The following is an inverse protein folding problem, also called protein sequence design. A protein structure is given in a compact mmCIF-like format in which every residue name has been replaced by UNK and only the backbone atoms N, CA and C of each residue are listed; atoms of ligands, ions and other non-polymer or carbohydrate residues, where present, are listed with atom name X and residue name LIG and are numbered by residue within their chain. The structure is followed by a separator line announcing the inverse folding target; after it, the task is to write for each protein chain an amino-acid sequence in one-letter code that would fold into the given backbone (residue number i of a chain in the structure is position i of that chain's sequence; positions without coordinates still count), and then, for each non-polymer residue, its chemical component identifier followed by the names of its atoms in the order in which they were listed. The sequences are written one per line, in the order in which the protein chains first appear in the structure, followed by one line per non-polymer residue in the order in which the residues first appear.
data_IF_817060679230
#
_entry.id   IF_817060679230
#
_cell.length_a   1.000
_cell.length_b   1.000
_cell.length_c   1.000
_cell.angle_alpha   90.00
_cell.angle_beta   90.00
_cell.angle_gamma   90.00
#
_symmetry.space_group_name_H-M   'P 1'
#
loop_
_entity.id
_entity.type
_entity.pdbx_description
1 polymer ?
#
# COMPACT_ATOMS: atom_id res chain seq x y z
N UNK A 1 2.39 -8.74 2.43
CA UNK A 1 0.77 -8.60 3.11
C UNK A 1 0.42 -9.37 4.24
N UNK A 2 1.37 -10.36 4.29
CA UNK A 2 1.36 -10.78 5.52
C UNK A 2 0.74 -10.45 7.33
N UNK A 3 -0.04 -11.06 8.08
CA UNK A 3 -0.85 -11.91 7.79
C UNK A 3 -2.15 -11.50 7.25
N UNK A 4 -2.48 -10.52 6.58
CA UNK A 4 -3.58 -9.86 6.51
C UNK A 4 -4.16 -10.29 4.80
N UNK A 5 -3.09 -10.51 3.95
CA UNK A 5 -3.36 -11.22 2.73
C UNK A 5 -2.29 -12.32 2.57
N UNK A 6 -2.50 -13.39 2.18
CA UNK A 6 -1.59 -14.41 1.74
C UNK A 6 -0.85 -14.40 0.57
N UNK A 7 0.28 -14.85 0.95
CA UNK A 7 1.12 -14.92 -0.08
C UNK A 7 1.26 -15.02 -1.84
N UNK A 8 -0.06 -15.90 -1.86
CA UNK A 8 -0.40 -15.91 -3.13
C UNK A 8 -2.28 -16.50 -2.83
N UNK A 9 -3.15 -16.67 -3.91
CA UNK A 9 -4.27 -17.30 -3.98
C UNK A 9 -5.37 -16.63 -3.01
N UNK A 10 -5.11 -15.24 -2.46
CA UNK A 10 -6.41 -14.35 -2.28
C UNK A 10 -7.17 -13.64 -3.64
N UNK A 11 -8.18 -13.69 -3.19
CA UNK A 11 -9.06 -12.85 -4.04
C UNK A 11 -9.73 -11.27 -3.50
N UNK A 12 -9.21 -10.37 -4.00
CA UNK A 12 -9.46 -8.97 -3.26
C UNK A 12 -10.93 -8.50 -4.12
N UNK A 13 -11.50 -7.63 -3.89
CA UNK A 13 -12.78 -6.63 -4.17
C UNK A 13 -11.90 -5.43 -3.94
N UNK A 14 -12.04 -4.57 -4.82
CA UNK A 14 -11.09 -3.01 -5.01
C UNK A 14 -12.08 -1.82 -5.06
N UNK A 15 -12.09 -1.65 -4.54
CA UNK A 15 -13.21 -0.35 -3.99
C UNK A 15 -12.12 1.17 -4.84
N UNK A 16 -12.69 1.27 -6.36
CA UNK A 16 -12.22 2.79 -6.84
C UNK A 16 -12.52 3.75 -7.09
N UNK A 17 -14.07 3.62 -6.66
CA UNK A 17 -15.05 4.59 -6.69
C UNK A 17 -15.15 5.34 -5.40
N UNK A 18 -14.45 4.86 -4.03
CA UNK A 18 -14.41 5.74 -2.87
C UNK A 18 -14.07 6.99 -3.20
N UNK A 19 -14.51 8.55 -2.37
CA UNK A 19 -14.09 9.65 -2.52
C UNK A 19 -12.58 9.49 -2.11
N UNK A 20 -11.52 10.57 -2.52
CA UNK A 20 -10.53 11.10 -1.68
C UNK A 20 -9.98 10.91 -0.02
N UNK A 21 -11.45 11.64 0.28
CA UNK A 21 -11.15 11.67 1.72
C UNK A 21 -11.58 10.19 2.35
N UNK A 22 -11.86 8.80 1.89
CA UNK A 22 -11.75 7.30 2.35
C UNK A 22 -10.69 7.15 2.48
N UNK A 23 -9.56 7.28 1.56
CA UNK A 23 -7.99 7.26 1.94
C UNK A 23 -7.27 7.37 3.08
N UNK A 24 -8.10 6.52 4.41
CA UNK A 24 -7.05 7.13 5.71
C UNK A 24 -6.45 5.76 6.17
N UNK A 25 -5.92 6.36 7.26
CA UNK A 25 -4.68 5.37 8.00
C UNK A 25 -5.87 4.05 7.92
N UNK A 26 -5.25 3.34 8.20
CA UNK A 26 -5.15 1.33 8.21
C UNK A 26 -6.43 1.24 6.91
N UNK A 27 -6.81 1.88 6.21
CA UNK A 27 -6.84 0.84 4.88
C UNK A 27 -5.90 -0.09 3.90
N UNK A 28 -6.45 -0.53 3.31
CA UNK A 28 -5.41 -1.62 2.60
C UNK A 28 -5.80 -0.70 1.35
N UNK A 29 -4.99 -0.97 0.45
CA UNK A 29 -4.59 -0.16 -0.69
C UNK A 29 -3.79 -0.77 -1.92
N UNK A 30 -4.64 -0.44 -3.17
CA UNK A 30 -3.85 -1.09 -4.31
C UNK A 30 -2.89 0.22 -4.83
N UNK A 31 -1.59 0.23 -4.68
CA UNK A 31 -1.17 1.56 -5.42
C UNK A 31 0.20 1.30 -6.48
N UNK A 32 0.36 2.16 -7.02
CA UNK A 32 1.60 2.05 -8.51
C UNK A 32 2.65 1.77 -7.92
N UNK A 33 3.95 1.05 -7.65
CA UNK A 33 5.24 0.77 -7.19
C UNK A 33 5.98 2.21 -7.73
N UNK A 34 7.21 2.05 -6.48
CA UNK A 34 7.67 3.39 -7.20
C UNK A 34 9.57 3.14 -7.70
N UNK A 35 9.64 3.61 -8.78
CA UNK A 35 10.27 3.25 -10.00
C UNK A 35 11.91 2.81 -9.31
N UNK A 36 12.55 3.83 -8.50
CA UNK A 36 13.67 3.18 -7.66
C UNK A 36 14.00 2.40 -7.33
N UNK A 37 12.85 1.59 -6.37
CA UNK A 37 12.72 0.66 -6.03
C UNK A 37 12.40 -0.89 -6.46
N UNK A 38 11.76 -0.46 -7.87
CA UNK A 38 10.87 -1.26 -8.23
C UNK A 38 11.28 -1.38 -10.10
N UNK A 39 12.53 -1.20 -10.37
CA UNK A 39 13.03 -1.50 -11.68
C UNK A 39 12.53 -2.48 -12.37
N UNK A 40 12.30 -1.78 -13.64
CA UNK A 40 11.26 -2.60 -14.63
C UNK A 40 9.95 -3.33 -14.21
N UNK A 41 9.43 -2.14 -13.25
CA UNK A 41 8.48 -2.43 -12.95
C UNK A 41 6.88 -2.58 -14.14
N UNK A 42 7.39 -1.45 -15.36
CA UNK A 42 6.32 -1.41 -16.71
C UNK A 42 6.56 -1.89 -17.54
N UNK A 43 7.80 -3.11 -17.57
CA UNK A 43 7.65 -4.01 -18.50
C UNK A 43 6.65 -4.98 -17.61
N UNK A 44 6.22 -5.34 -16.79
CA UNK A 44 5.43 -6.20 -16.07
C UNK A 44 4.04 -5.51 -16.12
N UNK A 45 3.44 -5.96 -17.03
CA UNK A 45 2.02 -4.98 -17.31
C UNK A 45 1.03 -5.52 -16.03
N UNK A 46 0.52 -4.78 -15.68
CA UNK A 46 -0.52 -4.79 -14.70
C UNK A 46 0.76 -4.75 -13.26
N UNK A 47 1.90 -4.53 -12.79
CA UNK A 47 2.35 -5.08 -11.85
C UNK A 47 2.04 -3.62 -10.82
N UNK A 48 1.80 -4.14 -9.95
CA UNK A 48 1.08 -3.14 -8.84
C UNK A 48 1.40 -3.64 -7.12
N UNK A 49 1.31 -2.75 -5.95
CA UNK A 49 1.99 -2.69 -4.70
C UNK A 49 0.58 -3.30 -3.79
N UNK A 50 0.25 -3.85 -2.75
CA UNK A 50 -0.83 -3.64 -2.05
C UNK A 50 -0.02 -3.15 -0.65
N UNK A 51 -0.32 -2.49 0.18
CA UNK A 51 0.09 -1.80 1.18
C UNK A 51 -1.07 -1.13 2.46
N UNK A 52 -0.90 -0.74 3.75
CA UNK A 52 -2.02 0.05 4.49
C UNK A 52 -1.22 1.30 4.42
N UNK A 53 -2.29 2.57 4.42
CA UNK A 53 -2.41 3.31 4.78
C UNK A 53 -1.61 3.60 6.69
N UNK A 54 -0.63 4.29 6.75
CA UNK A 54 0.12 4.76 8.08
C UNK A 54 -0.25 5.43 8.38
N UNK A 55 -0.65 6.52 7.23
CA UNK A 55 0.45 8.09 7.30
C UNK A 55 -0.97 8.76 6.30
N UNK A 56 -1.48 9.60 6.59
CA UNK A 56 -1.99 10.72 5.53
C UNK A 56 -1.52 12.49 5.84
N UNK A 57 -1.83 13.17 4.75
CA UNK A 57 -1.30 14.61 4.67
C UNK A 57 -1.39 15.04 5.79
N UNK A 58 -0.33 16.06 5.79
CA UNK A 58 0.08 16.89 7.39
C UNK A 58 0.29 15.83 8.63
N UNK A 59 0.35 15.04 8.58
CA UNK A 59 0.70 13.84 9.73
C UNK A 59 2.05 14.09 10.34
N UNK A 60 2.95 13.49 11.26
CA UNK A 60 4.51 13.25 11.28
C UNK A 60 4.34 12.21 11.43
N UNK A 61 4.85 10.82 10.64
CA UNK A 61 5.26 9.63 11.20
C UNK A 61 6.53 9.38 12.18
N UNK A 62 6.03 8.70 12.95
CA UNK A 62 7.32 7.76 13.34
C UNK A 62 7.41 6.64 13.27
N UNK A 63 8.95 6.61 12.46
CA UNK A 63 9.38 5.50 11.90
C UNK A 63 10.34 4.70 12.31
N UNK A 64 10.52 3.97 13.35
CA UNK A 64 10.87 2.97 14.28
C UNK A 64 12.16 3.19 13.50
N UNK A 65 13.36 3.42 14.01
CA UNK A 65 15.10 3.31 14.10
C UNK A 65 15.53 4.50 13.00
N UNK A 66 14.54 5.00 12.82
CA UNK A 66 14.65 6.08 11.43
C UNK A 66 14.19 7.59 12.00
N UNK A 67 14.64 8.79 11.27
CA UNK A 67 14.33 10.34 11.34
C UNK A 67 12.71 9.70 11.43
N UNK A 68 11.88 10.68 12.14
CA UNK A 68 10.35 10.80 11.90
C UNK A 68 10.21 11.78 10.57
N UNK A 69 9.65 11.22 9.25
CA UNK A 69 9.02 12.14 8.10
C UNK A 69 7.85 12.67 8.09
N UNK A 70 7.45 13.38 7.26
CA UNK A 70 6.45 14.00 7.23
C UNK A 70 5.55 13.76 5.83
N UNK A 71 4.04 13.62 5.65
CA UNK A 71 3.40 13.46 5.25
C UNK A 71 2.77 14.84 4.31
N UNK A 72 3.48 15.08 3.29
CA UNK A 72 2.76 16.29 2.62
C UNK A 72 1.08 16.03 2.27
N UNK A 73 0.84 17.00 1.70
CA UNK A 73 -0.93 17.45 1.16
C UNK A 73 -0.60 16.79 0.44
N UNK A 74 -1.27 15.88 -0.13
CA UNK A 74 -1.88 15.44 -1.44
C UNK A 74 -1.28 13.76 -1.56
N UNK A 75 -0.52 13.68 -0.20
CA UNK A 75 0.28 12.43 0.07
C UNK A 75 -0.03 11.22 1.06
N UNK A 76 0.39 10.21 0.68
CA UNK A 76 -0.18 9.14 2.06
C UNK A 76 0.92 8.19 2.23
N UNK A 77 1.11 7.68 3.44
CA UNK A 77 2.27 6.82 3.97
C UNK A 77 2.10 5.51 3.95
N UNK A 78 2.59 4.61 3.03
CA UNK A 78 2.29 3.22 2.71
C UNK A 78 3.20 2.51 3.49
N UNK A 79 2.79 1.12 4.46
CA UNK A 79 3.55 -0.21 4.65
C UNK A 79 3.07 -1.17 4.52
N UNK A 80 3.57 -2.12 4.48
CA UNK A 80 3.46 -3.51 4.62
C UNK A 80 3.54 -4.18 5.77
N UNK A 81 2.08 -4.89 6.08
CA UNK A 81 1.62 -5.60 7.04
C UNK A 81 2.72 -6.50 7.30
N UNK A 82 3.97 -7.18 6.88
CA UNK A 82 4.49 -7.81 7.04
C UNK A 82 6.05 -6.60 6.66
N UNK A 83 6.24 -6.19 8.14
CA UNK A 83 7.58 -5.11 8.00
C UNK A 83 9.12 -6.03 7.74
N UNK A 84 9.45 -6.92 8.26
CA UNK A 84 10.29 -7.56 7.86
C UNK A 84 10.75 -7.97 6.05
N UNK A 85 9.62 -7.86 5.53
CA UNK A 85 9.53 -8.05 4.16
C UNK A 85 8.75 -6.97 3.24
N UNK A 86 9.13 -5.95 3.21
CA UNK A 86 8.57 -5.31 2.70
C UNK A 86 8.76 -3.91 2.34
N UNK A 87 9.55 -3.79 0.83
CA UNK A 87 10.01 -2.88 1.03
C UNK A 87 8.34 -1.54 -0.05
N UNK A 88 8.42 -0.33 1.07
CA UNK A 88 7.99 0.46 1.25
C UNK A 88 8.11 2.02 1.57
N UNK A 89 6.74 2.81 2.07
CA UNK A 89 7.84 4.47 2.65
C UNK A 89 8.67 4.80 3.07
N UNK A 90 8.99 3.28 3.97
CA UNK A 90 10.31 3.58 4.77
C UNK A 90 11.59 3.68 3.79
N UNK A 91 11.42 3.18 2.88
CA UNK A 91 12.37 2.90 1.95
C UNK A 91 12.38 4.25 0.66
N UNK A 92 11.29 4.49 0.31
CA UNK A 92 11.01 5.59 -0.88
C UNK A 92 10.20 6.62 -0.29
N UNK A 93 9.61 6.92 0.76
CA UNK A 93 8.97 8.12 1.36
C UNK A 93 7.51 7.85 0.90
N UNK A 94 6.63 9.25 1.23
CA UNK A 94 5.76 9.36 0.94
C UNK A 94 4.97 9.33 -0.24
N UNK A 95 3.56 8.50 -0.59
CA UNK A 95 3.35 8.17 -2.24
C UNK A 95 2.24 9.39 -2.48
N UNK A 96 2.33 9.45 -3.68
CA UNK A 96 1.27 10.75 -4.28
C UNK A 96 -0.68 9.58 -4.20
N UNK A 97 -1.08 10.46 -3.97
CA UNK A 97 -2.51 10.12 -3.68
C UNK A 97 -2.97 9.53 -5.34
N UNK A 98 -2.69 9.86 -6.27
CA UNK A 98 -3.16 9.81 -7.67
C UNK A 98 -2.20 8.75 -8.06
N UNK A 99 -1.12 8.01 -7.48
CA UNK A 99 -0.92 6.60 -7.28
C UNK A 99 -1.11 5.59 -6.95
N UNK A 100 -2.26 5.81 -6.03
CA UNK A 100 -3.03 4.87 -5.27
C UNK A 100 -4.36 4.19 -6.31
N UNK A 101 -4.61 2.99 -6.54
CA UNK A 101 -5.67 3.01 -7.75
C UNK A 101 -6.90 2.15 -6.71
N UNK A 102 -7.04 2.36 -5.66
CA UNK A 102 -8.48 1.97 -5.27
C UNK A 102 -8.07 1.34 -3.55
N UNK A 103 -9.32 0.85 -2.72
CA UNK A 103 -9.33 0.46 -1.40
C UNK A 103 -9.55 -1.13 -1.72
N UNK A 104 -8.60 -2.26 -0.91
CA UNK A 104 -9.33 -3.39 -0.74
C UNK A 104 -9.90 -3.57 0.28
N UNK A 105 -11.46 -3.54 -0.06
CA UNK A 105 -12.87 -3.85 0.90
C UNK A 105 -12.83 -5.32 2.04
N UNK A 106 -12.48 -6.64 0.96
CA UNK A 106 -12.49 -7.28 1.42
C UNK A 106 -11.52 -8.37 0.64
N UNK A 107 -11.62 -9.78 1.11
CA UNK A 107 -10.56 -10.79 0.57
C UNK A 107 -11.67 -12.01 0.88
N UNK A 108 -11.32 -12.82 -0.25
CA UNK A 108 -12.23 -14.28 -0.40
C UNK A 108 -10.91 -15.07 -0.68
N UNK A 109 -10.09 -15.93 0.32
CA UNK A 109 -9.88 -16.75 0.22
C UNK A 109 -10.47 -17.95 -1.08
N UNK A 110 -9.27 -18.70 -1.95
CA UNK A 110 -9.50 -19.68 -2.45
C UNK A 110 -9.99 -21.17 -1.90
N UNK A 111 -10.96 -21.71 -1.67
CA UNK A 111 -10.83 -23.02 -1.62
C UNK A 111 -10.46 -24.20 -2.15
N UNK A 112 -8.92 -24.10 -0.91
CA UNK A 112 -8.51 -25.53 -1.42
C UNK A 112 -9.16 -26.75 -1.27
N UNK A 113 -9.79 -27.40 -2.65
CA UNK A 113 -10.18 -28.80 -2.66
C UNK A 113 -9.13 -29.31 -2.06
N UNK A 114 -9.54 -29.80 -0.79
CA UNK A 114 -8.84 -31.24 -0.41
C UNK A 114 -8.92 -32.97 -1.19
#
# INVERSE_FOLDING_TARGET
MLPTLSKSGDYIFIDKISPKSSYRNGKVVIAKPQELFFPNYELKRNYKVCKRIIGVSNEVITVPFLVDDFVPQGYVWLQGDNIFDSIDSRDYGPVPLNDVNGIVRFKVKRKENL
#
